data_IF_142111350394
#
_entry.id   IF_142111350394
#
_cell.length_a   1.000
_cell.length_b   1.000
_cell.length_c   1.000
_cell.angle_alpha   90.00
_cell.angle_beta   90.00
_cell.angle_gamma   90.00
#
_symmetry.space_group_name_H-M   'P 1'
#
loop_
_entity.id
_entity.type
_entity.pdbx_description
1 polymer ?
#
# COMPACT_ATOMS: atom_id res chain seq x y z
N UNK A 1 1.03 -24.13 -16.26
CA UNK A 1 2.44 -23.44 -16.54
C UNK A 1 2.73 -22.30 -16.49
N UNK A 2 2.11 -21.17 -15.56
CA UNK A 2 1.54 -19.52 -16.28
C UNK A 2 2.89 -18.98 -16.43
N UNK A 3 3.32 -18.70 -17.40
CA UNK A 3 5.00 -17.64 -17.89
C UNK A 3 4.51 -16.24 -17.37
N UNK A 4 5.28 -16.12 -16.23
CA UNK A 4 5.30 -14.85 -15.24
C UNK A 4 5.99 -13.88 -16.62
N UNK A 5 5.46 -12.68 -16.82
CA UNK A 5 5.77 -12.01 -18.24
C UNK A 5 6.48 -10.97 -17.30
N UNK A 6 7.72 -10.88 -17.24
CA UNK A 6 8.15 -9.54 -16.47
C UNK A 6 8.96 -8.76 -17.41
N UNK A 7 7.89 -7.55 -16.93
CA UNK A 7 8.62 -6.55 -18.27
C UNK A 7 9.58 -6.06 -17.48
N UNK A 8 10.68 -5.82 -17.88
CA UNK A 8 11.95 -5.15 -17.44
C UNK A 8 11.51 -3.67 -17.74
N UNK A 9 11.22 -2.48 -17.08
CA UNK A 9 11.71 -1.37 -17.38
C UNK A 9 13.12 -0.74 -16.71
N UNK A 10 14.09 -0.21 -17.63
CA UNK A 10 15.17 0.23 -17.01
C UNK A 10 14.89 1.55 -16.94
N UNK A 11 14.72 1.66 -15.03
CA UNK A 11 14.91 3.14 -14.70
C UNK A 11 16.54 3.40 -14.43
N UNK A 12 16.72 4.46 -14.82
CA UNK A 12 18.22 5.02 -14.04
C UNK A 12 18.47 4.79 -12.66
N UNK A 13 19.40 4.18 -12.30
CA UNK A 13 19.96 4.13 -10.62
C UNK A 13 19.31 5.14 -9.80
N UNK A 14 18.32 4.93 -9.01
CA UNK A 14 17.66 6.27 -8.02
C UNK A 14 18.70 7.02 -7.56
N UNK A 15 19.60 8.23 -7.81
CA UNK A 15 20.48 9.16 -7.09
C UNK A 15 20.17 9.44 -5.27
N UNK A 16 20.88 9.59 -4.73
CA UNK A 16 20.70 10.39 -3.77
C UNK A 16 19.78 11.82 -3.84
N UNK A 17 19.94 12.39 -4.92
CA UNK A 17 19.03 13.67 -5.54
C UNK A 17 17.47 13.55 -5.31
N UNK A 18 17.36 12.35 -6.07
CA UNK A 18 15.92 11.56 -6.37
C UNK A 18 15.24 11.29 -5.23
N UNK A 19 15.62 10.56 -4.57
CA UNK A 19 15.32 10.09 -3.11
C UNK A 19 14.73 11.50 -2.33
N UNK A 20 15.63 12.66 -2.39
CA UNK A 20 15.27 13.94 -1.27
C UNK A 20 13.98 14.72 -2.37
N UNK A 21 13.76 14.69 -3.94
CA UNK A 21 13.29 15.54 -4.26
C UNK A 21 11.69 14.56 -4.20
N UNK A 22 11.84 13.23 -3.91
CA UNK A 22 10.88 12.45 -3.82
C UNK A 22 10.28 12.77 -2.03
N UNK A 23 10.90 12.94 -1.31
CA UNK A 23 10.77 13.39 0.10
C UNK A 23 10.10 14.59 0.10
N UNK A 24 10.61 15.43 -0.45
CA UNK A 24 9.98 16.31 -0.44
C UNK A 24 8.97 17.14 -1.20
N UNK A 25 8.29 16.46 -2.25
CA UNK A 25 7.06 16.42 -2.82
C UNK A 25 6.05 15.42 -1.91
N UNK A 26 6.65 14.62 -1.51
CA UNK A 26 5.27 13.74 -0.41
C UNK A 26 5.32 14.61 0.55
N UNK A 27 6.19 15.48 1.39
CA UNK A 27 6.37 16.78 2.19
C UNK A 27 5.08 17.96 2.52
N UNK A 28 4.96 17.92 0.91
CA UNK A 28 4.21 19.15 0.34
C UNK A 28 2.73 18.52 0.26
N UNK A 29 1.86 19.90 -0.33
CA UNK A 29 0.67 19.85 0.17
C UNK A 29 -0.15 19.60 -1.61
N UNK A 30 0.98 19.66 -2.65
CA UNK A 30 0.34 19.35 -4.07
C UNK A 30 0.06 17.70 -4.68
N UNK A 31 -1.44 17.64 -4.69
CA UNK A 31 -1.98 16.58 -4.88
C UNK A 31 -1.33 15.77 -5.76
N UNK A 32 -1.26 16.31 -7.47
CA UNK A 32 -0.46 15.70 -8.41
C UNK A 32 1.08 15.70 -8.25
N UNK A 33 1.55 16.54 -7.40
CA UNK A 33 3.31 16.10 -7.00
C UNK A 33 3.44 15.40 -6.22
N UNK A 34 2.59 14.76 -5.39
CA UNK A 34 2.48 13.51 -4.66
C UNK A 34 2.25 12.41 -5.16
N UNK A 35 1.31 12.10 -5.84
CA UNK A 35 0.74 11.39 -7.14
C UNK A 35 2.16 10.65 -7.75
N UNK A 36 2.65 11.65 -8.67
CA UNK A 36 4.30 11.20 -9.02
C UNK A 36 5.12 11.14 -8.67
N UNK A 37 5.59 11.50 -6.73
CA UNK A 37 6.34 11.22 -5.94
C UNK A 37 6.12 9.84 -5.70
N UNK A 38 4.89 9.42 -5.11
CA UNK A 38 4.52 7.78 -4.97
C UNK A 38 4.56 6.93 -6.04
N UNK A 39 4.38 7.59 -7.58
CA UNK A 39 4.28 6.67 -8.84
C UNK A 39 6.74 6.17 -8.83
N UNK A 40 6.82 7.39 -8.41
CA UNK A 40 8.52 7.05 -8.96
C UNK A 40 8.82 6.29 -7.52
N UNK A 41 8.64 6.53 -5.96
CA UNK A 41 8.95 5.40 -4.64
C UNK A 41 8.79 3.60 -5.13
N UNK A 42 7.49 3.61 -5.81
CA UNK A 42 7.05 2.60 -6.34
C UNK A 42 8.01 1.91 -7.34
N UNK A 43 8.82 2.60 -8.04
CA UNK A 43 9.34 1.81 -9.36
C UNK A 43 11.06 2.20 -8.45
N UNK A 44 11.47 2.93 -7.65
CA UNK A 44 12.49 2.75 -7.18
C UNK A 44 12.39 1.24 -6.68
N UNK A 45 11.55 0.76 -5.51
CA UNK A 45 11.39 -0.16 -5.05
C UNK A 45 11.51 -1.45 -6.02
N UNK A 46 10.21 -1.41 -6.68
CA UNK A 46 10.75 -2.37 -8.32
C UNK A 46 12.05 -2.87 -8.40
N UNK A 47 12.98 -1.77 -8.43
CA UNK A 47 14.21 -2.31 -9.04
C UNK A 47 15.47 -2.61 -7.69
N UNK A 48 14.65 -2.61 -6.46
CA UNK A 48 15.12 -3.02 -5.38
C UNK A 48 15.74 -1.97 -4.62
N UNK A 49 15.87 -0.79 -5.35
CA UNK A 49 16.22 0.26 -3.84
C UNK A 49 15.06 0.86 -3.10
N UNK A 50 16.00 0.01 -1.95
CA UNK A 50 14.82 0.56 -0.63
C UNK A 50 15.56 2.12 0.21
N UNK A 51 15.02 2.98 0.24
CA UNK A 51 15.09 3.60 1.06
C UNK A 51 13.94 4.04 2.83
N UNK A 52 15.04 3.52 3.36
CA UNK A 52 13.96 3.23 4.87
C UNK A 52 13.31 4.57 5.41
N UNK A 53 13.71 5.73 4.86
CA UNK A 53 13.25 7.07 5.17
C UNK A 53 12.43 7.26 4.35
N UNK A 54 11.73 7.04 3.23
CA UNK A 54 10.94 7.11 2.65
C UNK A 54 9.49 6.73 3.50
N UNK A 55 9.82 5.62 4.08
CA UNK A 55 8.72 4.66 4.17
C UNK A 55 8.30 5.87 5.50
N UNK A 56 9.34 6.52 6.33
CA UNK A 56 8.63 7.32 7.37
C UNK A 56 7.43 8.29 6.97
N UNK A 57 8.35 9.06 5.74
CA UNK A 57 7.57 9.74 5.39
C UNK A 57 6.34 9.73 4.71
N UNK A 58 6.15 8.59 3.68
CA UNK A 58 4.95 8.03 3.43
C UNK A 58 3.87 7.81 4.66
N UNK A 59 4.49 7.30 5.68
CA UNK A 59 3.50 7.11 6.95
C UNK A 59 3.28 8.25 7.69
N UNK A 60 4.03 9.21 7.44
CA UNK A 60 3.34 10.76 7.85
C UNK A 60 2.31 11.62 7.10
N UNK A 61 2.70 11.80 5.92
CA UNK A 61 2.28 12.33 4.75
C UNK A 61 1.41 11.81 3.78
N UNK A 62 1.46 10.86 3.60
CA UNK A 62 0.68 9.86 2.83
C UNK A 62 -0.54 9.18 3.17
N UNK A 63 -0.17 7.96 4.28
CA UNK A 63 -1.10 7.57 4.71
C UNK A 63 -2.50 8.68 5.09
N UNK A 64 -2.30 9.32 5.72
CA UNK A 64 -3.50 10.10 6.23
C UNK A 64 -4.10 11.28 4.90
N UNK A 65 -3.46 10.67 3.57
CA UNK A 65 -4.39 11.25 2.69
C UNK A 65 -5.94 10.82 2.13
N UNK A 66 -6.28 11.88 1.89
CA UNK A 66 -8.11 11.41 1.47
C UNK A 66 -8.70 11.53 0.28
N UNK A 67 -6.87 11.38 -1.18
CA UNK A 67 -7.22 11.36 -2.49
C UNK A 67 -7.24 9.89 -2.76
N UNK A 68 -8.13 9.71 -3.52
CA UNK A 68 -8.03 7.74 -3.53
C UNK A 68 -7.28 7.41 -4.91
N UNK A 69 -6.59 8.22 -5.39
CA UNK A 69 -5.24 7.60 -6.43
C UNK A 69 -4.24 7.69 -5.59
N UNK A 70 -3.80 8.77 -4.78
CA UNK A 70 -2.82 8.36 -3.12
C UNK A 70 -2.91 7.47 -2.32
N UNK A 71 -4.31 7.02 -1.79
CA UNK A 71 -4.24 5.85 -1.17
C UNK A 71 -4.27 4.58 -1.91
N UNK A 72 -4.77 4.53 -3.60
CA UNK A 72 -4.32 2.77 -3.63
C UNK A 72 -2.80 3.03 -4.45
N UNK A 73 -2.25 3.89 -4.70
CA UNK A 73 -0.35 3.89 -4.53
C UNK A 73 -0.21 3.74 -3.06
N UNK A 74 -0.13 4.33 -2.48
CA UNK A 74 -0.19 3.52 -0.79
C UNK A 74 -0.33 2.07 -0.71
N UNK A 75 -1.21 1.61 -1.17
CA UNK A 75 -1.79 0.10 -1.07
C UNK A 75 -0.94 -1.12 -1.94
N UNK A 76 -0.72 -0.59 -3.26
CA UNK A 76 0.22 -0.33 -4.05
C UNK A 76 2.16 -0.59 -3.43
N UNK A 77 2.33 0.24 -2.99
CA UNK A 77 3.27 0.50 -2.08
C UNK A 77 3.99 -0.46 -0.88
N UNK A 78 2.94 -0.27 -0.18
CA UNK A 78 2.77 -1.35 0.67
C UNK A 78 2.73 -2.94 0.80
N UNK A 79 2.22 -3.12 -0.54
CA UNK A 79 2.23 -4.52 -0.77
C UNK A 79 3.82 -5.20 -1.45
N UNK A 80 4.54 -4.15 -2.10
CA UNK A 80 5.73 -4.47 -1.96
C UNK A 80 7.07 -4.42 -0.96
N UNK A 81 6.77 -3.52 -0.40
CA UNK A 81 7.86 -3.25 1.09
C UNK A 81 7.95 -4.70 1.87
N UNK A 82 9.40 -4.88 2.63
CA UNK A 82 9.42 -5.60 3.67
C UNK A 82 8.44 -5.30 5.28
N UNK A 83 7.48 -6.06 5.64
CA UNK A 83 6.77 -5.15 6.88
C UNK A 83 7.70 -5.91 8.27
N UNK A 84 8.58 -6.15 7.81
CA UNK A 84 9.57 -7.07 9.17
C UNK A 84 11.12 -6.37 9.21
N UNK A 85 11.06 -5.97 10.51
CA UNK A 85 12.80 -5.87 10.57
C UNK A 85 13.97 -7.16 10.43
N UNK A 86 15.15 -6.82 10.58
CA UNK A 86 15.63 -7.97 10.29
C UNK A 86 16.05 -9.11 11.30
N UNK A 87 15.22 -9.11 12.40
CA UNK A 87 14.94 -10.26 13.02
C UNK A 87 13.69 -10.49 13.10
N UNK A 88 12.70 -10.35 12.17
CA UNK A 88 11.56 -11.14 11.43
C UNK A 88 10.39 -10.60 12.33
N UNK A 89 11.05 -9.18 13.44
CA UNK A 89 9.49 -8.60 13.67
C UNK A 89 8.68 -8.04 13.20
N UNK A 90 7.27 -7.66 13.15
CA UNK A 90 6.61 -6.67 12.47
C UNK A 90 6.80 -5.38 12.84
N UNK A 91 7.38 -4.15 11.53
CA UNK A 91 7.64 -2.83 12.20
C UNK A 91 6.47 -2.07 12.98
N UNK A 92 7.10 -1.47 13.46
CA UNK A 92 6.10 -0.71 14.70
C UNK A 92 5.00 0.35 14.48
N UNK A 93 5.16 1.02 12.72
CA UNK A 93 4.26 1.72 11.67
C UNK A 93 3.53 0.75 11.78
N UNK A 94 3.72 -0.60 11.51
CA UNK A 94 2.46 -1.39 11.14
C UNK A 94 1.03 -0.88 11.70
N UNK A 95 1.53 -0.85 13.01
CA UNK A 95 0.10 -0.19 13.71
C UNK A 95 -0.81 0.89 13.62
N UNK A 96 -0.16 2.24 12.91
CA UNK A 96 -1.05 2.82 12.38
C UNK A 96 -1.51 2.78 10.43
N UNK A 97 -0.83 1.74 9.94
CA UNK A 97 -1.57 0.76 8.83
C UNK A 97 -2.92 0.21 9.05
N UNK A 98 -2.19 -1.03 10.15
CA UNK A 98 -3.85 -1.64 10.82
C UNK A 98 -4.50 -0.78 10.99
N UNK A 99 -4.42 0.40 11.37
CA UNK A 99 -5.92 1.13 11.79
C UNK A 99 -6.39 1.73 10.73
N UNK A 100 -5.18 2.43 9.27
CA UNK A 100 -6.05 2.99 8.15
C UNK A 100 -6.77 1.84 7.28
N UNK A 101 -6.56 0.23 7.66
CA UNK A 101 -6.91 -0.71 7.10
C UNK A 101 -8.39 -0.84 7.74
N UNK A 102 -8.25 -0.98 8.57
CA UNK A 102 -9.34 -1.09 9.88
C UNK A 102 -10.88 0.21 9.12
N UNK A 103 -10.06 1.13 9.08
CA UNK A 103 -11.14 2.18 8.29
C UNK A 103 -11.66 1.89 6.99
N UNK A 104 -10.53 1.59 6.25
CA UNK A 104 -10.89 1.26 5.16
C UNK A 104 -12.30 0.38 4.52
N UNK A 105 -11.75 -0.93 5.70
CA UNK A 105 -12.64 -1.91 5.35
C UNK A 105 -14.05 -1.57 6.83
N UNK A 106 -14.35 -0.59 7.20
CA UNK A 106 -15.59 0.25 7.29
C UNK A 106 -16.09 1.55 6.59
N UNK A 107 -15.43 1.89 5.62
CA UNK A 107 -15.50 3.19 4.84
C UNK A 107 -16.78 2.84 4.24
N UNK A 108 -17.76 4.13 4.28
CA UNK A 108 -19.32 3.81 3.17
C UNK A 108 -18.93 3.57 1.71
N UNK A 109 -17.85 3.78 1.13
CA UNK A 109 -17.61 3.47 -0.53
C UNK A 109 -17.65 2.01 -0.54
N UNK A 110 -17.75 0.87 -1.02
CA UNK A 110 -17.60 -0.27 -1.40
C UNK A 110 -16.12 -0.57 -1.77
N UNK A 111 -16.22 0.64 -2.92
CA UNK A 111 -14.56 0.54 -4.08
C UNK A 111 -13.25 0.19 -2.76
N UNK A 112 -13.41 1.01 -2.00
CA UNK A 112 -12.36 1.69 -0.67
C UNK A 112 -12.18 -0.18 -0.04
N UNK A 113 -13.67 -1.17 0.32
CA UNK A 113 -13.42 -1.93 0.90
C UNK A 113 -12.90 -2.73 -0.19
N UNK A 114 -13.31 -3.10 -0.86
CA UNK A 114 -12.99 -3.86 -2.16
C UNK A 114 -11.94 -3.95 -2.75
N UNK A 115 -10.68 -2.98 -3.03
CA UNK A 115 -9.49 -2.83 -3.11
C UNK A 115 -8.67 -3.24 -1.61
N UNK A 116 -9.51 -2.54 -0.74
CA UNK A 116 -8.83 -3.02 0.52
C UNK A 116 -8.12 -4.22 0.66
N UNK A 117 -9.62 -5.15 0.79
CA UNK A 117 -10.19 -6.50 0.80
C UNK A 117 -9.04 -7.29 0.00
N UNK A 118 -8.70 -7.01 -1.51
CA UNK A 118 -7.84 -7.34 -2.46
C UNK A 118 -6.57 -7.39 -2.03
N UNK A 119 -6.23 -6.50 -1.46
CA UNK A 119 -4.62 -5.89 -0.86
C UNK A 119 -4.75 -6.79 0.36
N UNK A 120 -5.35 -7.35 1.19
CA UNK A 120 -5.07 -8.17 2.46
C UNK A 120 -4.79 -9.51 2.13
N UNK A 121 -5.68 -9.81 0.67
CA UNK A 121 -5.34 -11.38 -0.05
C UNK A 121 -3.84 -10.99 -0.40
N UNK A 122 -2.95 -10.29 -0.18
CA UNK A 122 -1.67 -10.17 -0.51
C UNK A 122 -0.54 -10.25 0.44
N UNK A 123 -1.24 -10.23 2.08
CA UNK A 123 -0.48 -10.46 3.18
C UNK A 123 -0.28 -11.67 3.62
N UNK A 124 1.13 -11.55 4.05
CA UNK A 124 1.03 -12.83 4.69
C UNK A 124 1.61 -12.49 6.38
N UNK A 125 1.61 -11.40 6.71
CA UNK A 125 2.27 -11.22 8.45
C UNK A 125 0.93 -11.35 9.04
N UNK A 126 0.57 -12.66 10.01
CA UNK A 126 -0.73 -12.98 10.68
C UNK A 126 -0.70 -11.84 11.80
N UNK A 127 0.25 -11.00 12.08
CA UNK A 127 0.51 -10.23 13.32
C UNK A 127 -0.78 -8.60 12.72
N UNK A 128 -0.32 -9.14 11.45
CA UNK A 128 -1.28 -7.68 10.53
C UNK A 128 -2.88 -7.83 10.36
N UNK A 129 -3.03 -9.29 10.07
CA UNK A 129 -4.11 -9.97 9.65
C UNK A 129 -5.50 -9.82 11.01
N UNK A 130 -4.86 -10.70 11.75
CA UNK A 130 -5.55 -10.93 12.77
C UNK A 130 -6.18 -9.90 12.99
N UNK A 131 -5.79 -8.70 13.86
CA UNK A 131 -6.99 -7.01 14.27
C UNK A 131 -7.84 -6.95 13.47
N UNK A 132 -8.14 -7.35 12.02
CA UNK A 132 -8.36 -6.95 10.80
C UNK A 132 -9.84 -8.25 10.38
N UNK A 133 -9.69 -9.37 11.06
CA UNK A 133 -10.95 -10.67 10.74
C UNK A 133 -11.89 -10.05 11.41
N UNK A 134 -11.98 -9.22 12.58
CA UNK A 134 -13.75 -9.23 12.48
C UNK A 134 -14.53 -8.03 11.24
N UNK A 135 -13.49 -6.63 10.81
CA UNK A 135 -13.97 -6.27 9.59
C UNK A 135 -14.18 -6.91 8.48
N UNK A 136 -13.03 -8.12 8.06
CA UNK A 136 -12.81 -8.68 7.09
C UNK A 136 -14.31 -9.42 6.93
N UNK A 137 -14.36 -10.14 8.21
CA UNK A 137 -16.04 -11.41 8.22
C UNK A 137 -17.31 -10.30 7.97
N UNK A 138 -17.16 -9.14 8.24
CA UNK A 138 -18.68 -8.11 8.11
C UNK A 138 -18.85 -8.14 6.81
N UNK A 139 -17.66 -8.15 6.18
CA UNK A 139 -17.40 -7.68 4.62
C UNK A 139 -18.02 -9.09 3.72
N UNK A 140 -17.63 -10.14 3.87
CA UNK A 140 -17.96 -11.13 3.55
C UNK A 140 -19.70 -11.32 3.87
N UNK A 141 -20.25 -10.94 4.85
CA UNK A 141 -21.88 -10.88 5.36
C UNK A 141 -22.77 -10.24 4.70
N UNK A 142 -21.87 -9.33 4.02
CA UNK A 142 -22.61 -8.15 2.85
C UNK A 142 -22.64 -8.48 2.04
N UNK A 143 -24.30 -8.93 1.48
CA UNK A 143 -25.30 -9.28 0.21
C UNK A 143 -24.82 -8.46 -0.52
N UNK A 144 -23.89 -7.94 -1.42
CA UNK A 144 -23.96 -7.08 -2.57
C UNK A 144 -22.64 -7.83 -3.65
N UNK A 145 -23.30 -7.99 -5.02
CA UNK A 145 -22.19 -8.69 -5.87
C UNK A 145 -20.94 -8.12 -6.08
N UNK A 146 -20.63 -6.82 -5.65
CA UNK A 146 -19.26 -6.58 -5.80
C UNK A 146 -18.17 -7.69 -4.78
N UNK A 147 -18.69 -7.82 -3.30
CA UNK A 147 -18.19 -8.27 -2.43
C UNK A 147 -18.22 -9.92 -2.56
N UNK A 148 -19.35 -10.32 -3.02
CA UNK A 148 -19.50 -12.12 -3.24
C UNK A 148 -18.97 -12.54 -4.81
N UNK A 149 -18.36 -11.63 -5.56
CA UNK A 149 -17.30 -11.92 -7.20
C UNK A 149 -16.24 -12.23 -6.77
N UNK A 150 -15.90 -13.74 -6.49
CA UNK A 150 -15.18 -14.60 -6.57
C UNK A 150 -14.49 -13.85 -7.83
N UNK A 151 -14.85 -13.30 -8.79
CA UNK A 151 -14.22 -13.39 -10.15
C UNK A 151 -13.43 -12.08 -9.87
N UNK A 152 -13.18 -11.41 -9.16
CA UNK A 152 -12.24 -10.23 -8.58
C UNK A 152 -10.94 -10.88 -7.60
N UNK A 153 -10.93 -11.67 -7.27
CA UNK A 153 -9.77 -12.49 -6.64
C UNK A 153 -8.75 -13.27 -7.44
N UNK A 154 -9.08 -13.57 -8.97
CA UNK A 154 -8.21 -14.24 -9.83
C UNK A 154 -7.73 -13.40 -10.38
#
# INVERSE_FOLDING_TARGET
>A
MERSSSLLVHFDKGTPALANEIKEALEGNDVPAKIDAMKNAIMLLLNGDTLPQLFITIVRYVLPSEDHTIQKLLLLYLEIIDKTDGKGRVLPEMILICQNLRNNLQHPNEYIRGVTLRFLCRLNEVEIIEPLIPSIMSNLEHRHPLLGDKQFLL
#
